data_IF_210691863421
#
_entry.id   IF_210691863421
#
_cell.length_a   1.000
_cell.length_b   1.000
_cell.length_c   1.000
_cell.angle_alpha   90.00
_cell.angle_beta   90.00
_cell.angle_gamma   90.00
#
_symmetry.space_group_name_H-M   'P 1'
#
loop_
_entity.id
_entity.type
_entity.pdbx_description
1 polymer ?
#
# COMPACT_ATOMS: atom_id res chain seq x y z
N UNK A 1 36.57 10.57 2.19
CA UNK A 1 35.39 11.10 1.76
C UNK A 1 35.21 9.78 1.31
N UNK A 2 33.56 9.35 1.59
CA UNK A 2 32.58 8.31 2.05
C UNK A 2 32.54 7.72 0.38
N UNK A 3 32.89 6.66 -0.12
CA UNK A 3 33.01 6.63 -1.54
C UNK A 3 32.21 4.61 -1.44
N UNK A 4 32.46 4.53 -0.43
CA UNK A 4 32.84 2.95 -0.83
C UNK A 4 31.16 2.47 0.00
N UNK A 5 30.45 1.55 -0.39
CA UNK A 5 29.87 1.49 0.11
C UNK A 5 29.17 -0.07 0.02
N UNK A 6 28.22 -1.16 0.59
CA UNK A 6 27.71 -2.40 0.59
C UNK A 6 26.54 -2.58 0.47
N UNK A 7 25.65 -2.47 -0.52
CA UNK A 7 23.80 -2.82 -1.23
C UNK A 7 23.56 -4.17 -1.11
N UNK A 8 22.96 -4.26 -0.18
CA UNK A 8 22.23 -6.07 0.02
C UNK A 8 20.58 -6.00 -0.45
N UNK A 9 20.28 -6.28 -1.54
CA UNK A 9 18.77 -6.43 -1.51
C UNK A 9 18.24 -8.44 -1.01
N UNK A 10 17.34 -7.94 -0.79
CA UNK A 10 16.87 -9.22 -0.02
C UNK A 10 14.98 -9.19 0.41
N UNK A 11 14.89 -9.99 1.66
CA UNK A 11 13.64 -10.13 2.21
C UNK A 11 14.03 -9.65 3.94
N UNK A 12 13.25 -8.30 4.32
CA UNK A 12 13.17 -8.41 5.72
C UNK A 12 12.59 -9.15 6.78
N UNK A 13 12.66 -10.52 7.04
CA UNK A 13 11.56 -10.63 7.98
C UNK A 13 11.30 -10.23 9.67
N UNK A 14 9.55 -9.44 9.07
CA UNK A 14 9.14 -9.15 10.21
C UNK A 14 9.24 -8.91 11.83
N UNK A 15 9.54 -10.34 11.86
CA UNK A 15 9.84 -10.84 13.11
C UNK A 15 11.02 -11.42 13.62
N UNK A 16 11.96 -12.07 13.46
CA UNK A 16 13.34 -11.88 13.51
C UNK A 16 14.03 -10.94 13.27
N UNK A 17 13.95 -9.95 12.25
CA UNK A 17 14.71 -8.73 12.74
C UNK A 17 15.72 -8.71 11.58
N UNK A 18 15.65 -10.01 11.04
CA UNK A 18 16.89 -10.69 9.69
C UNK A 18 16.82 -10.18 8.39
N UNK A 19 17.58 -9.93 7.83
CA UNK A 19 17.60 -9.89 6.45
C UNK A 19 18.24 -11.13 5.76
N UNK A 20 16.95 -11.88 4.61
CA UNK A 20 17.49 -13.02 4.44
C UNK A 20 17.61 -12.48 2.40
N UNK A 21 19.13 -12.78 2.31
CA UNK A 21 19.70 -11.94 1.22
C UNK A 21 20.80 -13.40 0.43
N UNK A 22 21.07 -13.57 -0.99
CA UNK A 22 20.19 -13.12 -1.66
C UNK A 22 18.42 -13.18 -2.13
N UNK A 23 18.10 -12.81 -2.69
CA UNK A 23 16.61 -13.34 -3.46
C UNK A 23 16.15 -14.42 -3.05
N UNK A 24 15.46 -14.61 -2.01
CA UNK A 24 14.69 -16.05 -2.24
C UNK A 24 12.91 -15.74 -2.45
N UNK A 25 12.22 -16.91 -2.50
CA UNK A 25 11.35 -17.14 -2.15
C UNK A 25 10.01 -16.09 -1.00
N UNK A 26 9.40 -15.44 -1.04
CA UNK A 26 9.15 -14.21 -0.12
C UNK A 26 8.20 -15.26 0.77
N UNK A 27 8.58 -15.50 2.20
CA UNK A 27 7.97 -15.89 3.03
C UNK A 27 6.77 -14.97 3.67
N UNK A 28 5.45 -15.40 4.68
CA UNK A 28 4.33 -14.43 5.33
C UNK A 28 4.83 -13.32 5.85
N UNK A 29 5.81 -13.39 6.44
CA UNK A 29 6.02 -12.40 7.26
C UNK A 29 7.34 -11.50 6.95
N UNK A 30 7.82 -11.65 5.39
CA UNK A 30 9.05 -11.20 4.83
C UNK A 30 8.25 -9.80 3.93
N UNK A 31 9.03 -8.52 4.04
CA UNK A 31 8.89 -7.56 3.41
C UNK A 31 10.20 -7.16 2.67
N UNK A 32 9.97 -6.86 0.97
CA UNK A 32 11.30 -6.34 -0.01
C UNK A 32 11.71 -4.76 1.16
N UNK A 33 13.43 -5.57 0.98
CA UNK A 33 13.75 -4.98 1.50
C UNK A 33 16.04 -4.25 1.15
N UNK A 34 16.35 -3.67 1.74
CA UNK A 34 17.51 -2.72 0.78
C UNK A 34 18.38 -2.36 2.51
N UNK A 35 19.48 -2.94 2.55
CA UNK A 35 20.20 -2.85 3.47
C UNK A 35 21.68 -1.83 2.84
N UNK A 36 22.33 -0.81 3.44
CA UNK A 36 23.04 -0.31 2.90
C UNK A 36 24.09 -0.23 4.24
N UNK A 37 25.48 -0.44 4.04
CA UNK A 37 26.81 -0.62 4.69
C UNK A 37 27.31 0.04 4.43
N UNK A 38 27.94 1.13 5.33
CA UNK A 38 29.43 2.26 5.27
C UNK A 38 30.55 1.55 5.81
N UNK A 39 31.43 1.85 5.78
CA UNK A 39 32.58 1.40 6.50
C UNK A 39 33.81 1.82 6.57
N UNK A 40 34.34 3.01 7.10
CA UNK A 40 35.53 2.95 6.99
C UNK A 40 36.88 2.33 8.05
N UNK A 41 37.48 1.27 7.33
CA UNK A 41 38.31 0.30 7.72
C UNK A 41 39.70 0.11 6.55
N UNK A 42 40.74 -0.70 6.45
CA UNK A 42 41.89 -0.40 5.71
C UNK A 42 41.34 -0.86 4.64
N UNK A 43 41.68 0.08 3.43
CA UNK A 43 41.41 0.34 2.10
C UNK A 43 40.35 0.47 1.74
N UNK A 44 39.24 0.95 2.64
CA UNK A 44 37.88 1.69 2.44
C UNK A 44 37.84 3.13 2.88
N UNK A 45 36.92 3.43 2.38
CA UNK A 45 36.61 4.96 2.73
C UNK A 45 38.30 5.99 3.49
N UNK A 46 38.66 6.28 2.44
CA UNK A 46 39.95 6.30 3.00
C UNK A 46 41.08 6.43 4.58
N UNK A 47 40.42 5.17 4.62
CA UNK A 47 41.09 4.43 6.36
C UNK A 47 40.51 4.51 7.22
N UNK A 48 40.91 3.64 8.22
CA UNK A 48 40.62 3.66 9.81
C UNK A 48 40.50 4.63 9.92
N UNK A 49 39.23 4.76 11.21
CA UNK A 49 39.37 6.13 12.23
C UNK A 49 40.49 6.48 13.04
N UNK A 50 41.48 7.60 13.13
CA UNK A 50 42.31 7.61 14.01
C UNK A 50 41.70 8.29 15.61
N UNK A 51 42.30 7.39 16.11
CA UNK A 51 42.13 7.44 17.80
C UNK A 51 42.92 8.25 18.77
N UNK A 52 42.54 9.61 19.14
CA UNK A 52 43.12 10.06 20.33
C UNK A 52 43.62 9.72 21.65
N UNK A 53 42.57 9.28 22.03
CA UNK A 53 42.71 8.89 23.43
C UNK A 53 43.65 7.48 23.67
N UNK A 54 43.11 6.52 22.82
CA UNK A 54 43.67 4.94 23.04
C UNK A 54 45.04 5.02 21.91
N UNK A 55 45.57 5.76 21.67
CA UNK A 55 46.88 5.74 21.07
C UNK A 55 48.06 5.58 23.18
N UNK A 56 47.62 6.37 23.95
CA UNK A 56 47.93 6.01 25.15
C UNK A 56 48.24 4.31 25.71
N UNK A 57 47.12 3.85 24.74
CA UNK A 57 47.32 1.80 24.96
C UNK A 57 47.91 1.74 23.89
N UNK A 58 48.63 1.97 23.20
CA UNK A 58 49.16 1.57 21.84
C UNK A 58 48.16 1.25 20.24
N UNK A 59 46.94 1.96 20.73
CA UNK A 59 45.50 1.42 19.47
C UNK A 59 45.65 2.72 18.76
N UNK A 60 46.00 3.25 17.50
CA UNK A 60 46.48 4.61 16.68
C UNK A 60 44.97 4.54 16.26
N UNK A 61 44.05 3.51 15.57
CA UNK A 61 43.38 3.79 14.72
C UNK A 61 42.20 2.71 15.09
N UNK A 62 40.61 2.82 14.61
CA UNK A 62 39.68 1.47 14.73
C UNK A 62 38.96 2.04 13.60
N UNK A 63 38.42 0.25 12.70
CA UNK A 63 37.30 0.70 12.11
C UNK A 63 35.95 0.61 12.09
N UNK A 64 35.30 1.97 11.68
CA UNK A 64 34.23 1.86 12.18
C UNK A 64 32.94 1.98 10.88
N UNK A 65 31.69 1.55 11.10
CA UNK A 65 30.76 1.17 10.11
C UNK A 65 28.79 1.53 10.37
N UNK A 66 28.94 1.50 9.57
CA UNK A 66 27.01 2.14 10.06
C UNK A 66 26.54 1.05 8.94
N UNK A 67 25.44 0.69 9.51
CA UNK A 67 24.25 -0.34 8.47
C UNK A 67 22.82 0.20 8.94
N UNK A 68 22.08 0.41 7.73
CA UNK A 68 21.00 0.72 7.57
C UNK A 68 20.05 -0.10 6.64
N UNK A 69 19.10 -0.60 7.26
CA UNK A 69 17.82 -1.49 6.44
C UNK A 69 16.73 -0.86 6.16
N UNK A 70 16.17 -0.60 5.23
CA UNK A 70 14.94 -0.17 4.77
C UNK A 70 14.10 -1.28 3.90
N UNK A 71 12.36 -1.00 4.33
CA UNK A 71 11.71 -1.99 3.87
C UNK A 71 10.69 -1.49 3.05
N UNK A 72 9.77 -2.06 2.43
CA UNK A 72 8.22 -1.98 1.66
C UNK A 72 7.44 -2.57 2.29
N UNK A 73 6.16 -2.45 2.52
CA UNK A 73 5.16 -3.55 3.10
C UNK A 73 3.85 -3.39 2.34
N UNK A 74 3.12 -4.17 2.32
CA UNK A 74 1.74 -4.44 1.81
C UNK A 74 1.17 -3.54 2.78
N UNK A 75 -0.19 -2.55 2.57
CA UNK A 75 -0.68 -1.41 3.91
C UNK A 75 -1.24 -1.95 4.52
N UNK A 76 -1.28 -2.45 6.04
CA UNK A 76 -2.37 -2.61 6.62
C UNK A 76 -3.30 -1.38 7.28
N UNK A 77 -2.68 -0.43 7.12
CA UNK A 77 -3.31 1.52 7.36
C UNK A 77 -3.10 2.41 6.24
N UNK A 78 -4.58 3.05 6.07
CA UNK A 78 -4.61 4.07 5.05
C UNK A 78 -4.99 4.96 6.14
N UNK A 79 -3.79 6.15 5.89
CA UNK A 79 -4.01 7.71 6.93
C UNK A 79 -5.27 8.30 5.72
N UNK A 80 -5.85 9.54 6.44
CA UNK A 80 -6.76 10.19 5.94
C UNK A 80 -6.03 11.09 4.65
N UNK A 81 -6.97 10.82 3.71
CA UNK A 81 -6.52 11.03 2.37
C UNK A 81 -6.60 9.90 1.32
N UNK A 82 -5.83 9.16 1.81
CA UNK A 82 -5.49 7.45 0.84
C UNK A 82 -6.15 7.13 0.09
N UNK A 83 -7.65 7.14 0.54
CA UNK A 83 -8.77 5.93 0.13
C UNK A 83 -9.59 6.53 -0.92
N UNK A 84 -9.78 6.00 -2.37
CA UNK A 84 -11.02 6.41 -3.13
C UNK A 84 -11.84 5.55 -2.41
N UNK A 85 -13.67 6.93 -2.24
CA UNK A 85 -14.54 6.13 -1.57
C UNK A 85 -15.58 4.80 -2.37
N UNK A 86 -14.79 4.27 -3.03
CA UNK A 86 -15.09 2.67 -3.60
C UNK A 86 -14.76 1.53 -3.02
N UNK A 87 -15.57 0.44 -2.14
CA UNK A 87 -15.14 -0.53 -1.78
C UNK A 87 -15.26 -1.66 -2.84
N UNK A 88 -14.78 -2.82 -2.85
CA UNK A 88 -14.49 -3.87 -3.45
C UNK A 88 -14.69 -5.18 -3.36
N UNK A 89 -15.27 -6.16 -3.22
CA UNK A 89 -15.13 -7.22 -2.34
C UNK A 89 -13.32 -7.91 -3.08
N UNK A 90 -13.22 -9.21 -1.86
CA UNK A 90 -12.00 -9.61 -2.29
C UNK A 90 -12.30 -10.59 -3.35
N UNK A 91 -13.33 -11.01 -3.78
CA UNK A 91 -13.04 -12.08 -4.48
C UNK A 91 -12.72 -11.27 -5.99
N UNK A 92 -12.91 -9.98 -6.29
CA UNK A 92 -12.46 -9.20 -7.06
C UNK A 92 -11.18 -8.60 -6.92
N UNK A 93 -10.91 -8.54 -6.00
CA UNK A 93 -9.66 -8.31 -6.03
C UNK A 93 -8.38 -9.19 -5.44
N UNK A 94 -8.51 -10.56 -5.20
CA UNK A 94 -8.26 -12.10 -5.87
C UNK A 94 -7.79 -12.10 -7.39
N UNK A 95 -9.00 -11.65 -8.43
CA UNK A 95 -8.63 -11.61 -9.94
C UNK A 95 -7.55 -10.46 -10.53
N UNK A 96 -7.07 -9.91 -9.62
CA UNK A 96 -6.42 -8.45 -10.01
C UNK A 96 -5.26 -9.03 -11.10
N UNK A 97 -4.17 -10.34 -10.94
CA UNK A 97 -3.65 -10.50 -12.04
C UNK A 97 -4.17 -10.80 -13.54
N UNK A 98 -5.30 -10.71 -13.42
CA UNK A 98 -6.42 -11.02 -14.79
C UNK A 98 -6.90 -9.17 -15.28
N UNK A 99 -6.83 -9.04 -14.33
CA UNK A 99 -7.12 -6.92 -15.22
C UNK A 99 -5.65 -6.05 -14.80
N UNK A 100 -4.16 -6.24 -15.29
CA UNK A 100 -3.32 -5.45 -14.58
C UNK A 100 -3.16 -4.63 -15.86
N UNK A 101 -3.71 -4.36 -16.61
CA UNK A 101 -3.05 -3.57 -18.09
C UNK A 101 -4.21 -2.80 -18.56
N UNK A 102 -3.85 -1.87 -19.15
CA UNK A 102 -4.83 -0.56 -20.32
C UNK A 102 -5.79 -1.67 -21.47
N UNK A 103 -5.04 -2.92 -21.52
CA UNK A 103 -5.78 -4.13 -22.48
C UNK A 103 -6.39 -5.35 -21.68
N UNK A 104 -6.40 -5.51 -20.49
CA UNK A 104 -7.35 -6.04 -19.95
C UNK A 104 -8.00 -5.12 -18.70
N UNK A 105 -9.23 -4.36 -18.41
CA UNK A 105 -9.84 -3.71 -17.55
C UNK A 105 -11.14 -4.24 -17.06
N UNK A 106 -11.30 -4.22 -16.04
CA UNK A 106 -12.94 -4.40 -15.27
C UNK A 106 -13.72 -3.19 -15.12
N UNK A 107 -14.94 -3.63 -15.34
CA UNK A 107 -15.82 -2.78 -14.43
C UNK A 107 -16.73 -3.32 -13.71
N UNK A 108 -16.32 -2.20 -12.75
CA UNK A 108 -16.46 -1.99 -11.18
C UNK A 108 -18.09 -1.52 -11.01
N UNK A 109 -18.90 -1.96 -10.50
CA UNK A 109 -20.19 -1.31 -10.55
C UNK A 109 -21.26 -2.32 -9.50
N UNK A 110 -22.31 -1.41 -9.26
CA UNK A 110 -23.03 -2.01 -8.36
C UNK A 110 -23.58 -3.50 -7.94
N UNK A 111 -23.66 -4.03 -7.23
CA UNK A 111 -24.11 -5.62 -6.90
C UNK A 111 -25.85 -5.72 -7.47
N UNK A 112 -26.48 -4.32 -7.79
CA UNK A 112 -27.64 -4.32 -7.98
C UNK A 112 -27.69 -4.93 -9.51
N UNK A 113 -26.62 -4.39 -10.68
CA UNK A 113 -26.40 -4.67 -11.73
C UNK A 113 -25.08 -5.37 -12.32
N UNK A 114 -24.14 -6.03 -11.11
CA UNK A 114 -22.94 -6.64 -11.55
C UNK A 114 -22.78 -8.09 -11.22
N UNK A 115 -22.22 -8.94 -11.55
CA UNK A 115 -22.46 -9.86 -10.71
C UNK A 115 -21.20 -9.79 -9.70
N UNK A 116 -20.93 -10.43 -8.42
CA UNK A 116 -19.97 -10.82 -7.56
C UNK A 116 -19.14 -10.37 -7.81
N UNK A 117 -18.29 -11.36 -8.46
CA UNK A 117 -16.57 -11.06 -9.18
C UNK A 117 -16.54 -9.29 -9.90
N UNK A 118 -17.54 -8.71 -10.21
CA UNK A 118 -17.47 -7.23 -10.51
C UNK A 118 -17.78 -6.27 -10.26
N UNK A 119 -18.25 -6.54 -8.60
CA UNK A 119 -18.84 -5.86 -7.85
C UNK A 119 -17.99 -4.83 -7.14
N UNK A 120 -18.18 -3.57 -6.91
CA UNK A 120 -18.20 -2.57 -5.72
C UNK A 120 -18.97 -1.21 -5.80
N UNK A 121 -18.87 -0.71 -4.64
CA UNK A 121 -20.30 -0.29 -4.07
C UNK A 121 -19.01 1.19 -3.36
N UNK A 122 -20.17 2.26 -3.30
CA UNK A 122 -19.68 3.44 -2.87
C UNK A 122 -19.42 3.03 -0.87
N UNK A 123 -18.25 4.00 -0.63
CA UNK A 123 -18.07 3.85 0.94
C UNK A 123 -18.26 4.90 1.45
N UNK A 124 -18.63 5.41 2.60
CA UNK A 124 -18.94 6.64 3.62
C UNK A 124 -17.72 6.21 4.27
N UNK A 125 -16.95 5.41 4.67
CA UNK A 125 -16.04 4.75 5.68
C UNK A 125 -16.85 4.35 7.12
N UNK A 126 -16.81 5.47 8.12
CA UNK A 126 -16.60 5.63 9.12
C UNK A 126 -18.13 6.08 9.62
N UNK A 127 -19.08 6.95 8.67
CA UNK A 127 -20.06 7.26 8.87
C UNK A 127 -21.46 7.04 8.10
N UNK A 128 -22.29 5.96 8.58
CA UNK A 128 -23.40 5.98 7.79
C UNK A 128 -24.46 6.96 7.69
N UNK A 129 -23.77 7.71 6.31
CA UNK A 129 -24.57 8.91 5.80
C UNK A 129 -24.96 8.66 4.22
N UNK A 130 -25.98 8.21 3.85
CA UNK A 130 -26.42 7.96 2.47
C UNK A 130 -26.34 9.42 1.36
N UNK A 131 -25.55 10.22 1.63
CA UNK A 131 -25.66 11.71 0.70
C UNK A 131 -24.53 11.49 -0.20
N UNK A 132 -25.23 13.01 -1.27
CA UNK A 132 -24.39 12.70 -2.72
C UNK A 132 -23.19 13.79 -2.70
N UNK A 133 -23.32 15.43 -1.57
CA UNK A 133 -22.47 15.77 -1.20
C UNK A 133 -21.63 14.97 -0.99
N UNK A 134 -21.76 14.44 0.55
CA UNK A 134 -20.59 13.65 1.39
C UNK A 134 -19.91 13.03 0.53
N UNK A 135 -20.35 12.23 -0.56
CA UNK A 135 -19.38 10.99 -1.37
C UNK A 135 -19.25 12.10 -2.23
N UNK A 136 -18.94 13.03 -2.93
CA UNK A 136 -18.21 14.06 -3.65
C UNK A 136 -16.86 14.36 -2.83
N UNK A 137 -17.29 15.07 -1.44
CA UNK A 137 -16.04 15.35 -1.05
C UNK A 137 -15.42 14.65 -0.60
N UNK A 138 -15.68 13.01 -0.54
CA UNK A 138 -14.41 11.94 -0.40
C UNK A 138 -13.87 11.36 -1.65
N UNK A 139 -14.31 11.78 -2.58
CA UNK A 139 -13.93 11.60 -4.05
C UNK A 139 -13.07 12.92 -4.16
N UNK A 140 -12.87 14.12 -4.07
CA UNK A 140 -12.25 14.98 -3.72
C UNK A 140 -10.88 14.82 -2.78
N UNK A 141 -11.51 14.58 -1.44
CA UNK A 141 -10.39 14.58 -0.49
C UNK A 141 -9.96 13.18 0.67
N UNK A 142 -10.55 12.25 0.07
CA UNK A 142 -10.35 10.80 0.19
C UNK A 142 -10.60 10.44 2.04
N UNK A 143 -10.74 9.41 1.96
CA UNK A 143 -10.96 8.59 3.49
C UNK A 143 -11.02 10.44 4.79
N UNK A 144 -11.65 10.46 5.35
CA UNK A 144 -11.03 11.62 6.43
C UNK A 144 -10.62 11.41 8.18
N UNK A 145 -11.14 9.50 8.37
CA UNK A 145 -10.13 9.80 9.48
C UNK A 145 -9.11 7.96 8.80
N UNK A 146 -8.21 7.30 10.08
CA UNK A 146 -7.60 6.23 8.90
C UNK A 146 -8.53 4.83 9.44
N UNK A 147 -7.87 4.56 7.88
CA UNK A 147 -8.86 3.03 8.36
C UNK A 147 -7.42 1.88 8.01
N UNK A 148 -8.01 1.18 8.99
CA UNK A 148 -6.78 -0.17 8.52
C UNK A 148 -7.92 -1.14 8.55
N UNK A 149 -6.95 -2.46 8.40
CA UNK A 149 -7.63 -3.74 8.04
C UNK A 149 -7.88 -4.16 9.97
N UNK A 150 -7.99 -3.87 10.38
CA UNK A 150 -9.17 -4.21 11.36
C UNK A 150 -10.24 -3.38 12.29
N UNK A 151 -10.74 -2.34 11.32
CA UNK A 151 -11.97 -1.54 10.96
C UNK A 151 -12.93 -2.09 10.16
N UNK A 152 -14.27 -1.85 10.25
CA UNK A 152 -15.26 -2.31 9.67
C UNK A 152 -15.73 -0.88 8.65
N UNK A 153 -15.77 -0.52 7.33
CA UNK A 153 -16.53 0.45 6.58
C UNK A 153 -17.83 0.35 6.38
N UNK A 154 -18.71 1.07 5.97
CA UNK A 154 -20.02 1.49 6.24
C UNK A 154 -19.88 2.03 4.31
N UNK A 155 -20.53 0.73 3.81
CA UNK A 155 -20.89 0.40 2.23
C UNK A 155 -22.24 1.31 2.21
N UNK A 156 -22.51 2.17 1.10
CA UNK A 156 -23.54 2.70 0.92
C UNK A 156 -24.19 1.77 -0.02
N UNK A 157 -25.50 2.49 0.05
CA UNK A 157 -26.93 1.40 -0.41
C UNK A 157 -27.33 2.28 -1.83
N UNK A 158 -27.28 0.98 -2.68
CA UNK A 158 -28.12 1.72 -3.95
C UNK A 158 -26.86 2.11 -5.10
N UNK A 159 -27.26 2.22 -6.16
CA UNK A 159 -26.63 2.77 -7.36
C UNK A 159 -26.57 4.53 -7.64
N UNK A 160 -25.53 5.34 -6.51
CA UNK A 160 -25.45 6.47 -6.61
C UNK A 160 -24.98 7.23 -8.35
N UNK A 161 -26.23 7.42 -8.99
CA UNK A 161 -26.14 7.69 -10.61
C UNK A 161 -25.42 8.70 -10.95
N UNK A 162 -25.73 9.75 -9.99
CA UNK A 162 -25.30 11.33 -10.24
C UNK A 162 -23.70 11.23 -10.36
N UNK A 163 -23.08 10.37 -9.13
CA UNK A 163 -21.77 11.06 -8.78
C UNK A 163 -20.62 9.87 -9.83
N UNK A 164 -21.18 9.42 -10.67
CA UNK A 164 -19.95 8.77 -11.82
C UNK A 164 -19.60 9.64 -12.86
N UNK A 165 -20.08 10.61 -13.12
CA UNK A 165 -20.14 11.53 -13.85
C UNK A 165 -18.55 12.55 -13.08
N UNK A 166 -18.23 12.80 -11.44
CA UNK A 166 -17.25 13.05 -11.16
C UNK A 166 -16.38 12.57 -10.60
N UNK A 167 -16.08 11.26 -10.81
CA UNK A 167 -14.97 10.34 -11.05
C UNK A 167 -13.91 10.86 -11.79
N UNK A 168 -12.76 10.94 -11.23
CA UNK A 168 -11.57 11.61 -11.98
C UNK A 168 -10.90 10.20 -12.75
N UNK A 169 -10.41 10.65 -14.12
CA UNK A 169 -10.17 9.86 -15.17
C UNK A 169 -8.61 9.58 -14.75
N UNK A 170 -8.32 8.99 -15.75
CA UNK A 170 -6.55 8.44 -16.00
C UNK A 170 -5.99 8.76 -14.60
N UNK A 171 -6.28 8.62 -13.57
CA UNK A 171 -5.51 8.62 -12.24
C UNK A 171 -5.11 6.69 -11.45
N UNK A 172 -4.44 6.99 -10.57
CA UNK A 172 -4.49 5.82 -9.80
C UNK A 172 -4.78 6.15 -8.48
N UNK A 173 -5.56 4.80 -7.94
CA UNK A 173 -6.57 5.68 -6.50
C UNK A 173 -5.88 4.38 -5.85
N UNK A 174 -6.15 4.12 -4.50
CA UNK A 174 -5.99 2.86 -3.80
C UNK A 174 -7.70 2.84 -3.40
N UNK A 175 -8.19 1.72 -3.74
CA UNK A 175 -9.45 1.28 -3.51
C UNK A 175 -9.68 0.18 -1.78
N UNK A 176 -10.19 0.36 -0.58
CA UNK A 176 -10.57 -0.71 0.22
C UNK A 176 -10.60 -1.94 -0.18
N UNK A 177 -10.02 -2.70 0.08
CA UNK A 177 -10.80 -4.53 -0.16
C UNK A 177 -11.40 -5.17 0.84
N UNK A 178 -12.47 -4.79 1.38
CA UNK A 178 -13.51 -5.87 2.23
C UNK A 178 -13.89 -7.20 1.71
N UNK A 179 -13.87 -7.61 3.04
CA UNK A 179 -14.47 -9.24 2.87
C UNK A 179 -15.75 -9.49 1.83
N UNK A 180 -16.01 -10.64 1.68
CA UNK A 180 -17.57 -11.36 0.80
C UNK A 180 -18.24 -10.70 1.19
N UNK A 181 -19.23 -10.06 1.60
CA UNK A 181 -20.72 -9.51 2.29
C UNK A 181 -21.70 -9.19 1.08
N UNK A 182 -22.91 -9.32 1.34
CA UNK A 182 -23.72 -9.03 1.13
C UNK A 182 -23.80 -7.38 0.68
N UNK A 183 -23.59 -6.27 -0.41
CA UNK A 183 -23.72 -4.99 -0.18
C UNK A 183 -24.50 -4.33 -0.59
N UNK A 184 -25.48 -5.03 -0.56
CA UNK A 184 -26.98 -4.65 -0.85
C UNK A 184 -27.66 -3.74 0.65
N UNK A 185 -26.82 -4.60 1.44
CA UNK A 185 -27.60 -4.91 2.92
C UNK A 185 -27.44 -3.10 3.87
N UNK A 186 -27.25 -2.24 3.80
CA UNK A 186 -26.23 -1.27 4.22
C UNK A 186 -25.98 -1.39 5.08
N UNK A 187 -24.49 -2.69 5.11
CA UNK A 187 -23.94 -2.85 6.55
C UNK A 187 -22.34 -2.10 6.51
N UNK A 188 -21.94 -2.45 7.44
CA UNK A 188 -20.47 -2.44 7.95
C UNK A 188 -19.65 -3.65 7.68
N UNK A 189 -18.65 -3.57 6.16
CA UNK A 189 -18.30 -4.70 6.21
C UNK A 189 -16.40 -4.62 6.51
N UNK A 190 -16.01 -5.46 7.17
CA UNK A 190 -14.62 -6.18 7.46
C UNK A 190 -13.35 -5.66 6.38
N UNK A 191 -12.61 -4.70 6.52
CA UNK A 191 -11.65 -4.24 5.69
C UNK A 191 -10.57 -5.28 5.76
N UNK A 192 -10.03 -5.68 4.73
CA UNK A 192 -9.55 -6.85 4.52
C UNK A 192 -7.94 -6.46 4.20
N UNK A 193 -7.85 -5.19 3.22
CA UNK A 193 -6.47 -4.77 2.83
C UNK A 193 -7.03 -3.77 1.88
N UNK A 194 -6.14 -3.35 0.75
CA UNK A 194 -5.97 -2.36 0.01
C UNK A 194 -5.07 -2.25 -1.10
N UNK A 195 -5.67 -2.00 -2.52
CA UNK A 195 -5.41 -2.22 -3.94
C UNK A 195 -5.58 -1.53 -4.64
N UNK A 196 -4.46 -0.93 -5.45
CA UNK A 196 -4.30 -0.13 -6.21
C UNK A 196 -5.01 -0.54 -7.72
N UNK A 197 -5.39 1.09 -8.24
CA UNK A 197 -6.82 0.57 -9.07
C UNK A 197 -6.20 1.83 -9.86
N UNK A 198 -6.17 1.77 -11.62
CA UNK A 198 -6.05 3.26 -12.17
C UNK A 198 -7.14 3.24 -13.08
N UNK A 199 -8.01 4.17 -12.75
CA UNK A 199 -9.24 4.58 -13.41
C UNK A 199 -9.19 5.02 -15.00
N UNK A 200 -9.79 4.23 -15.89
CA UNK A 200 -9.64 4.75 -17.16
C UNK A 200 -11.14 5.25 -17.84
N UNK A 201 -11.99 5.42 -16.85
CA UNK A 201 -13.41 5.55 -17.14
C UNK A 201 -14.52 5.58 -16.18
N UNK A 202 -15.32 5.69 -16.31
CA UNK A 202 -16.71 6.13 -15.96
C UNK A 202 -18.14 6.20 -16.48
N UNK A 203 -19.08 5.46 -15.76
CA UNK A 203 -20.53 5.70 -16.84
C UNK A 203 -21.32 5.75 -15.62
N UNK A 204 -22.37 6.87 -16.16
CA UNK A 204 -23.85 7.07 -15.20
C UNK A 204 -25.12 6.02 -16.41
N UNK A 205 -25.91 6.14 -15.91
CA UNK A 205 -26.98 5.73 -16.57
C UNK A 205 -27.64 3.99 -15.79
N UNK A 206 -28.28 3.24 -16.66
CA UNK A 206 -29.37 2.16 -15.71
C UNK A 206 -28.06 1.38 -15.35
N UNK A 207 -26.55 1.16 -15.94
CA UNK A 207 -26.03 0.06 -15.43
C UNK A 207 -24.72 0.81 -14.63
N UNK A 208 -24.60 1.81 -14.13
CA UNK A 208 -23.16 2.46 -14.08
C UNK A 208 -22.00 2.23 -12.87
N UNK A 209 -20.71 2.53 -13.32
CA UNK A 209 -19.66 1.42 -13.34
C UNK A 209 -18.51 2.22 -13.31
N UNK A 210 -17.38 2.61 -12.51
CA UNK A 210 -16.37 2.79 -13.29
C UNK A 210 -14.99 1.80 -13.61
N UNK A 211 -14.16 2.21 -14.66
CA UNK A 211 -13.61 1.22 -15.60
C UNK A 211 -12.27 1.46 -15.19
N UNK A 212 -11.53 0.38 -15.46
CA UNK A 212 -10.00 0.87 -15.36
C UNK A 212 -9.27 -0.47 -15.02
N UNK A 213 -7.95 -0.85 -14.11
CA UNK A 213 -7.45 -1.95 -14.46
C UNK A 213 -6.37 -1.59 -12.71
N UNK A 214 -6.09 -2.83 -12.49
CA UNK A 214 -4.96 -2.77 -10.76
C UNK A 214 -4.01 -2.81 -11.07
N UNK A 215 -3.58 -2.33 -10.34
CA UNK A 215 -1.75 -1.80 -10.31
C UNK A 215 -1.08 -2.64 -10.13
N UNK A 216 0.19 -3.49 -10.35
CA UNK A 216 0.91 -4.39 -9.99
C UNK A 216 2.13 -3.37 -8.43
N UNK A 217 1.97 -2.28 -8.80
CA UNK A 217 2.52 -1.10 -7.79
C UNK A 217 2.42 0.20 -7.61
N UNK A 218 1.42 -0.15 -6.51
CA UNK A 218 0.79 1.14 -6.04
C UNK A 218 1.34 1.93 -5.10
N UNK A 219 2.45 3.13 -5.14
CA UNK A 219 2.80 3.74 -3.62
C UNK A 219 1.70 4.47 -2.87
N UNK A 220 0.98 4.32 -1.82
CA UNK A 220 0.34 4.75 -0.97
C UNK A 220 1.03 5.75 -0.09
N UNK A 221 0.97 7.26 -0.28
CA UNK A 221 2.47 8.21 0.24
C UNK A 221 1.69 8.15 1.82
N UNK A 222 0.39 7.98 2.24
CA UNK A 222 -0.52 7.77 3.18
C UNK A 222 -0.63 6.46 3.73
N UNK A 223 0.03 5.80 4.06
CA UNK A 223 0.26 3.92 4.62
C UNK A 223 0.50 3.96 5.57
N UNK A 224 0.41 3.06 6.15
CA UNK A 224 1.55 2.29 7.31
C UNK A 224 1.61 0.84 7.10
N UNK A 225 2.62 -0.12 7.74
CA UNK A 225 2.87 -1.19 7.16
C UNK A 225 1.75 -2.78 7.92
N UNK A 226 1.83 -3.98 7.54
CA UNK A 226 1.28 -5.12 7.98
C UNK A 226 -1.04 -5.27 7.43
N UNK A 227 -0.39 -5.41 6.07
CA UNK A 227 -1.53 -6.04 5.64
C UNK A 227 -1.63 -6.97 4.23
N UNK A 228 -2.47 -7.49 3.57
CA UNK A 228 -2.49 -8.39 2.61
C UNK A 228 -1.85 -7.65 1.47
N UNK A 229 -1.39 -8.40 0.50
CA UNK A 229 -0.75 -7.47 -0.40
C UNK A 229 -1.40 -8.08 -2.14
N UNK A 230 -2.42 -6.50 -2.27
CA UNK A 230 -3.04 -6.89 -3.37
C UNK A 230 -1.57 -5.50 -3.96
N UNK A 231 -0.86 -5.36 -4.45
CA UNK A 231 -0.22 -4.61 -5.38
C UNK A 231 -0.19 -2.89 -5.00
N UNK A 232 -0.66 -2.88 -3.74
CA UNK A 232 -0.27 -1.80 -2.67
C UNK A 232 0.88 -1.62 -2.11
N UNK A 233 1.62 -0.69 -1.97
CA UNK A 233 3.12 -0.37 -1.22
C UNK A 233 2.82 0.97 0.04
N UNK A 234 3.86 0.67 0.92
CA UNK A 234 4.19 2.15 1.58
C UNK A 234 4.95 2.26 1.54
N UNK A 235 5.36 3.49 1.74
CA UNK A 235 6.30 4.53 2.07
C UNK A 235 8.06 3.52 2.10
N UNK A 236 8.71 3.03 2.03
CA UNK A 236 9.91 2.41 2.69
C UNK A 236 10.21 3.18 3.93
N UNK A 237 9.99 2.47 4.71
CA UNK A 237 10.36 2.56 6.38
C UNK A 237 11.76 1.85 6.82
N UNK A 238 12.32 2.81 7.71
CA UNK A 238 13.65 1.94 8.40
C UNK A 238 13.78 1.07 9.28
N UNK A 239 13.83 -0.13 9.10
CA UNK A 239 13.53 -1.23 10.27
C UNK A 239 14.99 -1.49 11.32
N UNK A 240 15.92 -1.38 10.70
CA UNK A 240 17.32 -1.20 11.55
C UNK A 240 18.24 -0.42 11.46
N UNK A 241 18.70 0.96 12.22
CA UNK A 241 20.26 0.57 12.33
C UNK A 241 21.08 0.49 13.30
N UNK A 242 22.61 0.37 12.80
CA UNK A 242 23.23 -0.17 13.66
C UNK A 242 24.73 0.84 13.29
N UNK A 243 25.59 1.40 14.44
CA UNK A 243 26.84 1.64 14.14
C UNK A 243 28.03 1.82 14.95
#
# INVERSE_FOLDING_TARGET
>A
MLTDYEVRTGYWNLVSGTLRSPLSTQGPQDAPAVQVTVRRSGGENSGPVQLFFARALGIGTAGVGATATAVTACPGVAYPGALFPIAIRRSVADRASEFGSRSSTIRIGSDYHYPEDDAGQWTSFDVDVNDVPFIRDLIQNGNPNTVTNLDSIWIQPGTKNTIYNEVPLEIDVALPVVLDADFDTHARVPVHGFIGFHITGSKKGNQPYIEGYFTSFLYIPQSGPVGPCYGAYTPPQLVQWTV
#
